data_IF_332390104314
#
_entry.id   IF_332390104314
#
_cell.length_a   1.000
_cell.length_b   1.000
_cell.length_c   1.000
_cell.angle_alpha   90.00
_cell.angle_beta   90.00
_cell.angle_gamma   90.00
#
_symmetry.space_group_name_H-M   'P 1'
#
loop_
_entity.id
_entity.type
_entity.pdbx_description
1 polymer ?
#
# COMPACT_ATOMS: atom_id res chain seq x y z
N UNK A 1 2.82 4.10 -3.05
CA UNK A 1 2.76 5.42 -3.05
C UNK A 1 3.39 6.35 -4.16
N UNK A 2 4.76 5.80 -4.60
CA UNK A 2 5.66 6.03 -5.55
C UNK A 2 4.98 5.93 -6.76
N UNK A 3 3.98 5.59 -6.93
CA UNK A 3 3.35 4.80 -8.58
C UNK A 3 2.98 6.11 -8.58
N UNK A 4 1.50 6.55 -7.78
CA UNK A 4 1.03 7.36 -7.37
C UNK A 4 1.79 8.79 -8.21
N UNK A 5 2.82 9.05 -7.44
CA UNK A 5 3.28 10.05 -7.73
C UNK A 5 4.64 10.43 -8.91
N UNK A 6 4.88 9.53 -9.50
CA UNK A 6 5.48 9.21 -10.65
C UNK A 6 4.12 9.67 -11.64
N UNK A 7 3.21 8.93 -11.61
CA UNK A 7 2.19 9.69 -12.63
C UNK A 7 1.57 10.90 -12.28
N UNK A 8 1.74 11.55 -11.19
CA UNK A 8 1.47 13.14 -11.14
C UNK A 8 2.42 13.76 -11.54
N UNK A 9 3.60 13.54 -11.35
CA UNK A 9 4.68 14.42 -12.05
C UNK A 9 4.51 14.41 -13.74
N UNK A 10 4.45 13.46 -14.38
CA UNK A 10 3.83 13.48 -15.70
C UNK A 10 2.56 14.05 -16.51
N UNK A 11 1.72 14.76 -15.25
CA UNK A 11 1.03 15.39 -15.56
C UNK A 11 -0.87 14.66 -15.42
N UNK A 12 -0.46 13.35 -14.80
CA UNK A 12 -1.77 12.88 -14.61
C UNK A 12 -2.41 13.06 -13.22
N UNK A 13 -3.62 13.17 -13.43
CA UNK A 13 -4.58 13.53 -12.11
C UNK A 13 -5.04 12.21 -11.58
N UNK A 14 -4.25 11.85 -10.38
CA UNK A 14 -4.44 10.80 -9.67
C UNK A 14 -4.75 10.81 -8.31
N UNK A 15 -5.60 9.74 -7.95
CA UNK A 15 -6.21 9.34 -7.18
C UNK A 15 -5.31 8.59 -6.74
N UNK A 16 -5.29 8.06 -5.03
CA UNK A 16 -5.00 6.85 -4.37
C UNK A 16 -5.53 6.44 -3.17
N UNK A 17 -5.76 5.03 -2.87
CA UNK A 17 -6.51 4.32 -1.77
C UNK A 17 -5.58 4.02 -0.92
N UNK A 18 -5.86 4.12 0.27
CA UNK A 18 -5.31 4.04 1.52
C UNK A 18 -6.37 3.13 2.42
N UNK A 19 -6.54 2.39 2.64
CA UNK A 19 -7.20 1.13 3.54
C UNK A 19 -6.78 1.06 4.94
N UNK A 20 -5.67 0.53 4.95
CA UNK A 20 -5.29 0.45 6.18
C UNK A 20 -4.70 1.71 6.67
N UNK A 21 -4.09 1.81 8.44
CA UNK A 21 -3.18 3.12 8.29
C UNK A 21 -1.69 2.60 8.57
N UNK A 22 -1.00 3.58 8.26
CA UNK A 22 0.32 3.50 7.25
C UNK A 22 1.20 4.76 8.34
N UNK A 23 2.54 4.17 8.58
CA UNK A 23 3.41 5.01 8.93
C UNK A 23 4.30 5.61 7.88
N UNK A 24 4.45 6.82 7.40
CA UNK A 24 5.18 7.41 6.32
C UNK A 24 6.26 7.73 7.01
N UNK A 25 7.80 7.59 6.42
CA UNK A 25 8.42 8.34 6.95
C UNK A 25 9.60 8.64 5.85
N UNK A 26 10.55 9.70 5.61
CA UNK A 26 11.38 9.29 5.23
C UNK A 26 12.65 8.53 5.18
N UNK A 27 13.75 8.10 3.51
CA UNK A 27 14.75 7.47 3.89
C UNK A 27 16.10 7.57 5.25
N UNK A 28 15.70 8.76 5.24
CA UNK A 28 16.97 9.56 6.54
C UNK A 28 16.77 9.15 7.92
N UNK A 29 15.21 8.99 8.37
CA UNK A 29 14.57 8.83 9.38
C UNK A 29 14.73 7.32 9.63
N UNK A 30 14.38 6.51 9.00
CA UNK A 30 14.34 4.72 8.37
C UNK A 30 16.08 4.69 8.73
N UNK A 31 16.95 5.31 8.01
CA UNK A 31 18.46 4.54 8.17
C UNK A 31 18.54 5.39 10.03
N UNK A 32 18.41 6.69 10.16
CA UNK A 32 18.68 6.75 11.83
C UNK A 32 17.49 5.65 12.59
N UNK A 33 16.46 5.09 12.77
CA UNK A 33 16.01 4.62 13.37
C UNK A 33 16.80 3.13 13.14
N UNK A 34 17.20 2.50 12.24
CA UNK A 34 18.14 1.45 11.89
C UNK A 34 19.76 1.39 12.88
N UNK A 35 20.04 2.80 12.72
CA UNK A 35 21.38 2.85 13.53
C UNK A 35 20.86 2.97 15.04
N UNK A 36 20.02 3.27 15.12
CA UNK A 36 19.77 3.67 16.49
C UNK A 36 19.51 2.54 17.50
N UNK A 37 18.54 1.95 16.80
CA UNK A 37 18.01 -0.17 17.20
C UNK A 37 19.47 -0.56 17.69
N UNK A 38 20.51 -0.19 17.78
CA UNK A 38 21.63 -1.37 17.58
C UNK A 38 22.02 -0.73 19.47
N UNK A 39 21.71 0.28 19.48
CA UNK A 39 22.11 1.07 20.37
C UNK A 39 20.81 0.97 22.00
N UNK A 40 19.67 1.33 21.75
CA UNK A 40 18.83 1.79 22.16
C UNK A 40 18.06 0.83 21.84
N UNK A 41 16.82 0.63 23.14
CA UNK A 41 15.61 -0.21 22.66
C UNK A 41 14.75 0.30 22.03
N UNK A 42 13.77 -0.67 21.62
CA UNK A 42 12.60 -0.54 20.14
C UNK A 42 11.57 0.39 20.61
N UNK A 43 11.19 0.43 21.59
CA UNK A 43 10.20 1.56 22.21
C UNK A 43 10.33 3.19 22.10
N UNK A 44 12.28 3.31 22.59
CA UNK A 44 12.56 4.81 22.56
C UNK A 44 12.90 4.75 21.12
N UNK A 45 13.60 4.52 20.39
CA UNK A 45 13.84 4.67 19.19
C UNK A 45 12.11 4.62 17.73
N UNK A 46 11.25 3.70 18.68
CA UNK A 46 10.15 4.22 17.86
C UNK A 46 9.52 5.26 18.57
N UNK A 47 9.77 5.94 19.23
CA UNK A 47 9.42 7.05 20.39
C UNK A 47 9.94 8.72 19.38
N UNK A 48 10.93 8.23 19.46
CA UNK A 48 11.94 9.39 18.93
C UNK A 48 12.06 9.81 17.16
N UNK A 49 11.82 8.65 16.43
CA UNK A 49 11.40 8.15 14.66
C UNK A 49 9.42 8.60 14.59
N UNK A 50 8.98 8.23 15.32
CA UNK A 50 7.76 9.00 15.42
C UNK A 50 7.37 10.44 15.29
N UNK A 51 8.39 10.97 16.52
CA UNK A 51 8.07 12.68 17.07
C UNK A 51 9.19 13.53 15.63
N UNK A 52 10.29 12.76 15.20
CA UNK A 52 10.63 13.31 14.01
C UNK A 52 9.71 13.10 12.60
N UNK A 53 8.69 12.03 12.76
CA UNK A 53 7.79 12.25 11.51
C UNK A 53 6.78 13.11 11.86
N UNK A 54 6.26 13.37 13.20
CA UNK A 54 5.10 14.21 13.25
C UNK A 54 5.70 15.64 13.08
N UNK A 55 7.33 16.27 13.54
CA UNK A 55 7.72 17.35 12.98
C UNK A 55 7.82 17.70 11.45
N UNK A 56 8.49 16.72 10.76
CA UNK A 56 8.28 16.91 9.34
C UNK A 56 6.75 17.26 8.32
N UNK A 57 5.38 15.92 9.04
CA UNK A 57 4.81 15.86 8.41
C UNK A 57 3.48 16.98 9.73
N UNK A 58 3.76 16.82 10.49
CA UNK A 58 2.71 17.84 11.30
C UNK A 58 2.08 16.43 11.80
N UNK A 59 0.75 16.96 12.35
CA UNK A 59 -0.30 15.65 12.98
C UNK A 59 -1.63 15.81 11.71
N UNK A 60 -1.63 16.71 11.00
CA UNK A 60 -2.48 16.44 10.20
C UNK A 60 -2.58 15.74 9.17
N UNK A 61 -1.86 14.52 9.25
CA UNK A 61 -2.01 13.59 8.08
C UNK A 61 -3.54 12.81 8.03
N UNK A 62 -3.98 12.89 9.37
CA UNK A 62 -5.86 12.61 9.33
C UNK A 62 -6.11 12.94 8.16
N UNK A 63 -6.23 14.33 7.73
CA UNK A 63 -7.48 15.33 7.52
C UNK A 63 -7.47 14.62 5.84
N UNK A 64 -6.00 14.38 5.26
CA UNK A 64 -5.84 13.69 4.23
C UNK A 64 -5.97 12.29 3.90
N UNK A 65 -6.53 11.93 4.68
CA UNK A 65 -6.98 10.37 4.46
C UNK A 65 -6.10 9.29 4.91
N UNK A 66 -4.82 9.81 5.29
CA UNK A 66 -3.75 8.96 5.64
C UNK A 66 -3.75 8.75 7.22
N UNK A 67 -4.30 7.92 8.10
CA UNK A 67 -4.60 7.35 9.78
C UNK A 67 -3.08 6.62 9.63
N UNK A 68 -2.15 7.34 10.97
CA UNK A 68 -1.00 6.56 11.54
C UNK A 68 -1.45 5.81 12.64
N UNK A 69 -1.00 4.40 12.54
CA UNK A 69 -0.91 3.39 13.47
C UNK A 69 -0.59 3.98 14.80
N UNK A 70 -1.87 3.35 15.86
CA UNK A 70 -1.48 3.53 17.44
C UNK A 70 0.43 2.82 18.22
N UNK A 71 0.58 1.74 17.14
CA UNK A 71 1.88 1.60 17.51
C UNK A 71 3.31 1.89 16.28
N UNK A 72 4.29 1.59 17.25
CA UNK A 72 5.50 2.30 16.43
C UNK A 72 5.86 1.60 15.41
N UNK A 73 6.24 1.97 14.52
CA UNK A 73 7.13 1.46 12.56
C UNK A 73 7.81 0.51 12.54
N UNK A 74 8.59 0.41 13.75
CA UNK A 74 9.73 -0.74 14.02
C UNK A 74 9.35 -1.90 15.11
N UNK A 75 8.28 -1.73 15.91
CA UNK A 75 7.35 -2.52 16.41
C UNK A 75 6.82 -3.00 15.69
N UNK A 76 5.94 -2.00 14.55
CA UNK A 76 5.00 -3.08 13.61
C UNK A 76 5.35 -4.37 12.62
N UNK A 77 6.53 -3.54 12.11
CA UNK A 77 7.90 -3.80 10.84
C UNK A 77 8.00 -5.68 11.84
N UNK A 78 8.36 -5.62 13.16
CA UNK A 78 8.66 -6.98 14.22
C UNK A 78 7.45 -7.90 13.91
N UNK A 79 6.01 -7.15 14.44
CA UNK A 79 5.68 -7.82 14.73
C UNK A 79 4.20 -8.64 13.48
N UNK A 80 4.49 -7.41 12.66
CA UNK A 80 3.35 -8.02 11.49
C UNK A 80 4.27 -8.22 10.29
N UNK A 81 5.23 -7.80 10.23
CA UNK A 81 6.63 -7.65 8.60
C UNK A 81 6.13 -6.39 8.10
N UNK A 82 5.19 -6.16 8.61
CA UNK A 82 4.49 -4.54 7.74
C UNK A 82 5.63 -3.39 8.30
N UNK A 83 5.90 -3.00 7.03
CA UNK A 83 7.25 -2.00 7.03
C UNK A 83 6.52 0.06 6.70
N UNK A 84 6.87 0.61 7.50
CA UNK A 84 6.56 1.60 7.02
C UNK A 84 7.02 2.09 5.63
N UNK A 85 6.09 3.24 4.96
CA UNK A 85 6.22 3.77 3.79
C UNK A 85 7.31 4.73 3.50
N UNK A 86 8.24 4.64 2.36
CA UNK A 86 9.04 5.51 2.51
C UNK A 86 8.34 6.53 1.90
N UNK A 87 8.64 8.28 2.34
CA UNK A 87 7.78 9.36 1.22
C UNK A 87 9.15 9.87 0.38
N UNK A 88 8.94 9.97 -0.65
CA UNK A 88 9.96 10.98 -1.09
C UNK A 88 9.42 11.90 -2.32
N UNK A 89 8.29 12.56 -1.48
CA UNK A 89 7.37 14.03 -1.67
C UNK A 89 6.13 13.57 -2.09
N UNK A 90 5.47 12.51 -2.29
CA UNK A 90 4.11 12.04 -2.10
C UNK A 90 3.06 12.61 -1.49
N UNK A 91 3.84 13.01 -0.06
CA UNK A 91 2.79 13.67 0.52
C UNK A 91 2.96 15.22 0.51
N UNK A 92 3.83 15.75 0.08
CA UNK A 92 3.72 17.07 -0.97
C UNK A 92 2.71 17.37 -1.64
N UNK A 93 2.80 16.70 -2.78
CA UNK A 93 1.45 16.57 -3.56
C UNK A 93 0.11 16.05 -3.22
N UNK A 94 0.02 15.31 -2.28
CA UNK A 94 -1.38 15.22 -1.56
C UNK A 94 -1.79 16.33 -0.58
N UNK A 95 -0.63 17.15 -0.01
CA UNK A 95 -1.22 18.34 0.66
C UNK A 95 -1.29 19.50 -0.26
N UNK A 96 -1.03 19.57 -1.86
CA UNK A 96 -0.99 20.28 -2.67
C UNK A 96 -2.38 20.19 -3.42
N UNK A 97 -2.99 18.87 -3.29
CA UNK A 97 -4.70 18.65 -3.74
C UNK A 97 -4.30 17.88 -5.52
N UNK A 98 -2.83 17.66 -5.80
CA UNK A 98 -2.90 17.01 -6.71
C UNK A 98 -2.65 15.80 -6.83
N UNK A 99 -2.85 15.04 -5.54
CA UNK A 99 -3.18 13.78 -5.16
C UNK A 99 -4.39 13.85 -4.48
N UNK A 100 -5.43 12.73 -4.94
CA UNK A 100 -6.55 12.66 -3.78
C UNK A 100 -6.54 11.49 -3.23
N UNK A 101 -6.21 11.38 -1.95
CA UNK A 101 -6.80 10.04 -0.95
C UNK A 101 -7.82 9.47 -0.78
N UNK A 102 -8.09 8.75 -0.66
CA UNK A 102 -9.83 7.87 -0.06
C UNK A 102 -9.53 6.76 0.44
N UNK A 103 -10.35 6.42 1.52
CA UNK A 103 -10.03 5.50 2.34
C UNK A 103 -10.53 3.80 1.55
N UNK A 104 -11.55 3.71 1.15
CA UNK A 104 -11.72 2.53 0.48
C UNK A 104 -12.75 2.43 -0.54
N UNK A 105 -12.59 1.32 -1.28
CA UNK A 105 -13.71 1.23 -2.65
C UNK A 105 -14.51 0.15 -2.14
N UNK A 106 -15.39 0.67 -2.70
CA UNK A 106 -17.42 0.19 -2.72
C UNK A 106 -17.32 -0.69 -4.02
N UNK A 107 -17.27 -0.48 -5.20
CA UNK A 107 -17.48 -1.35 -6.26
C UNK A 107 -17.07 -0.54 -7.49
N UNK A 108 -16.36 -1.09 -8.47
CA UNK A 108 -16.06 -1.10 -9.91
C UNK A 108 -16.72 -1.58 -10.96
N UNK A 109 -17.15 0.07 -11.86
CA UNK A 109 -18.54 -0.54 -12.69
C UNK A 109 -17.46 -0.05 -14.05
N UNK A 110 -17.22 -0.37 -14.62
CA UNK A 110 -16.27 -0.21 -16.27
C UNK A 110 -15.23 0.70 -15.27
N UNK A 111 -15.38 2.21 -16.49
CA UNK A 111 -14.02 3.47 -16.19
C UNK A 111 -15.12 4.21 -14.54
N UNK A 112 -16.05 3.62 -14.13
CA UNK A 112 -16.30 4.43 -13.04
C UNK A 112 -16.38 3.52 -11.31
N UNK A 113 -15.81 4.01 -10.45
CA UNK A 113 -15.09 4.02 -9.07
C UNK A 113 -15.86 4.48 -8.13
N UNK A 114 -16.98 3.51 -7.56
CA UNK A 114 -17.28 3.90 -6.71
C UNK A 114 -16.89 3.45 -4.96
N UNK A 115 -16.37 4.92 -4.27
CA UNK A 115 -16.00 5.18 -2.97
C UNK A 115 -16.85 4.66 -1.59
N UNK A 116 -16.51 4.64 -1.06
CA UNK A 116 -17.43 4.04 0.54
C UNK A 116 -17.76 5.09 0.56
N UNK A 117 -17.61 6.42 0.72
CA UNK A 117 -18.05 7.52 0.98
C UNK A 117 -19.08 7.92 0.19
N UNK A 118 -19.58 6.94 -1.02
CA UNK A 118 -20.70 7.24 -1.80
C UNK A 118 -20.20 8.29 -3.15
N UNK A 119 -18.86 8.84 -3.20
CA UNK A 119 -18.53 9.34 -4.40
C UNK A 119 -18.21 8.82 -5.52
N UNK A 120 -18.22 8.35 -6.41
CA UNK A 120 -18.08 7.70 -7.73
C UNK A 120 -17.61 8.66 -9.10
N UNK A 121 -16.12 8.58 -9.15
CA UNK A 121 -15.37 9.11 -10.30
C UNK A 121 -15.13 8.68 -11.33
N UNK A 122 -14.79 8.79 -12.61
CA UNK A 122 -14.47 7.91 -13.86
C UNK A 122 -12.79 7.90 -13.60
N UNK A 123 -12.45 6.65 -14.15
CA UNK A 123 -10.74 6.50 -14.31
C UNK A 123 -10.45 6.25 -15.26
N UNK A 124 -9.28 6.25 -16.34
CA UNK A 124 -9.08 6.27 -17.58
C UNK A 124 -8.29 4.44 -17.08
N UNK A 125 -7.42 4.66 -16.18
CA UNK A 125 -6.50 3.45 -16.06
C UNK A 125 -6.94 3.01 -14.08
N UNK A 126 -7.00 1.86 -13.64
CA UNK A 126 -6.62 1.58 -12.62
C UNK A 126 -5.57 0.27 -12.40
N UNK A 127 -4.52 1.04 -10.88
CA UNK A 127 -3.38 0.44 -10.97
C UNK A 127 -3.92 -0.45 -9.35
N UNK A 128 -4.03 -1.67 -9.42
CA UNK A 128 -3.80 -2.52 -8.35
C UNK A 128 -2.21 -2.83 -7.59
N UNK A 129 -2.29 -1.66 -6.89
CA UNK A 129 -0.45 -1.78 -6.34
C UNK A 129 -0.85 -2.28 -4.78
N UNK A 130 -1.59 -3.96 -4.62
CA UNK A 130 -1.88 -4.64 -3.54
C UNK A 130 -0.46 -5.88 -3.20
N UNK A 131 0.57 -5.26 -3.33
CA UNK A 131 1.66 -6.37 -3.07
C UNK A 131 1.57 -8.09 -3.62
N UNK A 132 2.43 -8.47 -3.53
CA UNK A 132 2.67 -10.13 -3.50
C UNK A 132 2.24 -11.06 -2.60
N UNK A 133 1.79 -11.92 -3.01
CA UNK A 133 1.56 -13.10 -2.21
C UNK A 133 2.75 -14.27 -2.07
N UNK A 134 3.91 -14.74 -1.89
CA UNK A 134 4.76 -15.46 -1.52
C UNK A 134 3.95 -16.86 -1.90
N UNK A 135 4.51 -18.09 -2.90
CA UNK A 135 4.39 -19.34 -3.19
C UNK A 135 5.12 -20.06 -2.37
N UNK A 136 6.27 -19.45 -1.68
CA UNK A 136 7.78 -20.41 -1.87
C UNK A 136 6.85 -21.28 -0.32
N UNK A 137 6.19 -21.53 0.30
CA UNK A 137 5.64 -22.50 1.51
C UNK A 137 5.09 -23.77 0.60
N UNK A 138 4.48 -23.55 -0.89
CA UNK A 138 4.36 -24.71 -1.28
C UNK A 138 5.00 -25.18 -2.08
N UNK A 139 5.90 -24.95 -2.52
CA UNK A 139 7.35 -25.26 -3.30
C UNK A 139 8.36 -26.29 -2.12
N UNK A 140 8.68 -25.17 -1.33
CA UNK A 140 9.99 -25.25 -1.21
C UNK A 140 9.58 -26.03 0.69
N UNK A 141 9.51 -27.43 0.38
CA UNK A 141 9.74 -28.16 1.30
C UNK A 141 11.29 -28.42 1.46
N UNK A 142 11.32 -29.24 3.05
CA UNK A 142 12.78 -28.97 3.34
C UNK A 142 13.78 -29.96 2.83
N UNK A 143 13.82 -30.08 1.68
CA UNK A 143 14.92 -31.18 1.14
C UNK A 143 14.97 -30.36 -0.77
N UNK A 144 16.40 -30.90 -0.89
CA UNK A 144 17.42 -29.97 -1.91
C UNK A 144 16.61 -30.39 -3.26
N UNK A 145 16.87 -28.92 -3.88
CA UNK A 145 16.92 -28.69 -5.43
C UNK A 145 15.88 -27.59 -5.86
N UNK A 146 17.09 -26.60 -6.16
CA UNK A 146 16.15 -25.52 -6.84
C UNK A 146 15.73 -24.85 -8.23
N UNK A 147 14.45 -24.73 -8.42
CA UNK A 147 14.02 -24.05 -9.21
C UNK A 147 12.70 -23.02 -9.35
N UNK A 148 12.97 -21.91 -8.98
CA UNK A 148 12.13 -20.16 -8.76
C UNK A 148 11.21 -20.15 -9.64
N UNK A 149 9.35 -20.29 -9.30
CA UNK A 149 8.74 -19.76 -10.29
C UNK A 149 7.75 -18.39 -9.38
N UNK A 150 8.05 -17.29 -9.29
CA UNK A 150 6.88 -16.37 -9.30
C UNK A 150 5.76 -15.83 -9.93
N UNK A 151 4.59 -16.45 -8.90
CA UNK A 151 3.74 -16.77 -9.85
C UNK A 151 2.76 -15.06 -9.18
N UNK A 152 2.82 -13.98 -9.97
CA UNK A 152 1.54 -13.20 -9.50
C UNK A 152 0.67 -13.94 -10.40
N UNK A 153 -0.52 -13.66 -9.53
CA UNK A 153 -1.94 -13.80 -9.80
C UNK A 153 -2.48 -12.73 -10.68
N UNK A 154 -2.24 -12.71 -12.23
CA UNK A 154 -3.16 -12.11 -12.57
C UNK A 154 -4.36 -11.52 -12.66
N UNK A 155 -4.28 -10.28 -11.63
CA UNK A 155 -5.58 -8.94 -12.09
C UNK A 155 -5.08 -8.32 -13.41
N UNK A 156 -5.61 -8.47 -14.14
CA UNK A 156 -5.07 -7.49 -15.28
C UNK A 156 -5.22 -5.77 -15.23
N UNK A 157 -4.03 -5.72 -15.43
CA UNK A 157 -4.23 -4.00 -15.06
C UNK A 157 -4.53 -3.43 -16.61
N UNK A 158 -6.26 -3.21 -16.62
CA UNK A 158 -6.56 -2.82 -17.33
C UNK A 158 -6.17 -1.41 -17.45
N UNK A 159 -5.11 -0.79 -18.53
CA UNK A 159 -5.16 0.25 -18.91
C UNK A 159 -5.51 0.36 -20.21
N UNK A 160 -6.89 1.37 -20.19
CA UNK A 160 -7.98 1.58 -21.26
C UNK A 160 -7.87 3.24 -21.41
N UNK A 161 -7.38 3.63 -22.16
CA UNK A 161 -7.69 4.68 -22.75
C UNK A 161 -7.08 6.93 -22.85
N UNK A 162 -6.86 7.21 -23.49
CA UNK A 162 -7.08 8.49 -24.54
C UNK A 162 -6.96 9.77 -23.44
N UNK A 163 -7.69 10.15 -21.87
CA UNK A 163 -7.20 10.73 -21.01
C UNK A 163 -6.49 10.46 -20.27
N UNK A 164 -5.61 11.23 -19.49
CA UNK A 164 -4.48 10.98 -18.28
C UNK A 164 -5.14 11.33 -16.83
N UNK A 165 -5.95 10.70 -16.61
CA UNK A 165 -6.91 10.16 -15.15
C UNK A 165 -6.10 8.78 -14.60
N UNK A 166 -5.50 8.72 -13.49
CA UNK A 166 -5.21 7.63 -13.27
C UNK A 166 -5.13 7.36 -11.90
N UNK A 167 -5.51 6.06 -11.36
CA UNK A 167 -5.76 5.45 -10.35
C UNK A 167 -5.10 4.47 -10.09
N UNK A 168 -4.36 4.78 -8.58
CA UNK A 168 -4.01 3.78 -7.91
C UNK A 168 -4.32 2.91 -6.23
N UNK A 169 -4.95 1.45 -6.36
CA UNK A 169 -5.08 1.41 -5.43
C UNK A 169 -3.73 0.70 -4.73
N UNK A 170 -3.60 1.34 -3.05
CA UNK A 170 -2.55 0.68 -2.68
C UNK A 170 -3.51 0.21 -1.54
N UNK A 171 -3.07 -1.39 -1.44
CA UNK A 171 -3.49 -2.19 -0.68
C UNK A 171 -2.14 -2.88 0.31
N UNK A 172 -2.00 -2.31 1.08
CA UNK A 172 -0.59 -2.99 2.33
C UNK A 172 -1.58 -4.47 3.19
N UNK A 173 -3.05 -4.53 3.30
CA UNK A 173 -3.26 -5.75 3.02
C UNK A 173 -2.93 -6.85 2.17
N UNK A 174 -2.34 -7.43 2.36
CA UNK A 174 -2.28 -9.09 2.12
C UNK A 174 -3.29 -9.47 3.37
N UNK A 175 -4.12 -10.08 2.58
CA UNK A 175 -5.25 -10.81 3.86
C UNK A 175 -6.94 -9.75 4.13
N UNK A 176 -7.50 -10.65 3.68
CA UNK A 176 -9.00 -10.46 4.22
C UNK A 176 -9.76 -8.71 3.32
N UNK A 177 -10.05 -9.10 2.10
CA UNK A 177 -11.14 -8.88 1.09
C UNK A 177 -11.44 -9.13 0.05
N UNK A 178 -12.26 -10.50 0.18
CA UNK A 178 -13.80 -10.97 -0.67
C UNK A 178 -13.52 -12.45 -0.09
N UNK A 179 -14.76 -12.65 0.50
CA UNK A 179 -14.85 -14.38 0.57
C UNK A 179 -15.79 -14.46 -0.08
N UNK A 180 -14.72 -15.57 -0.86
CA UNK A 180 -15.74 -16.73 -1.29
C UNK A 180 -15.75 -18.16 -0.61
N UNK A 181 -16.83 -18.57 -0.77
CA UNK A 181 -17.64 -19.93 -0.16
C UNK A 181 -16.56 -21.31 -0.19
N UNK A 182 -16.49 -22.01 0.57
CA UNK A 182 -16.44 -23.48 0.30
C UNK A 182 -17.78 -24.19 -0.27
N UNK A 183 -16.96 -24.60 -1.84
CA UNK A 183 -18.08 -25.33 -2.49
C UNK A 183 -17.20 -26.31 -2.85
N UNK A 184 -17.58 -27.70 -3.33
CA UNK A 184 -16.39 -29.14 -3.35
C UNK A 184 -15.94 -28.84 -4.45
N UNK A 185 -15.14 -30.15 -4.11
CA UNK A 185 -14.48 -30.70 -5.41
C UNK A 185 -15.40 -31.41 -6.37
N UNK A 186 -15.07 -31.00 -7.57
CA UNK A 186 -15.51 -31.98 -8.63
C UNK A 186 -14.36 -31.46 -10.10
N UNK A 187 -13.18 -32.32 -10.19
CA UNK A 187 -13.40 -33.22 -11.76
C UNK A 187 -12.42 -34.05 -11.33
N UNK A 188 -12.87 -35.18 -12.24
CA UNK A 188 -12.39 -36.99 -11.95
C UNK A 188 -11.80 -36.84 -13.23
N UNK A 189 -10.58 -37.54 -13.47
CA UNK A 189 -10.56 -38.35 -14.93
C UNK A 189 -10.03 -37.57 -15.87
N UNK A 190 -9.04 -37.53 -16.61
CA UNK A 190 -8.60 -39.15 -17.44
C UNK A 190 -7.00 -39.18 -17.43
#
# INVERSE_FOLDING_TARGET
>A
MEIALDLCNWGARTSLVVRSPVHILNEWMVKLGMELLKYLPLDLVDNIVLTLSKIKYGNNLSDYGIQRPGKGPFFLKRATGRSPVIDVGTVSKIRAGEIEVFPSIKKVNGDHVQFAEGATKSYDAVVFATGYKSTVRKWLKDDGGCSMKMECRNREVQITGKEKTGFTVLDLQAADCLGYRTMPKLYRET
#
